data_IF_956944481153
#
_entry.id   IF_956944481153
#
_cell.length_a   1.000
_cell.length_b   1.000
_cell.length_c   1.000
_cell.angle_alpha   90.00
_cell.angle_beta   90.00
_cell.angle_gamma   90.00
#
_symmetry.space_group_name_H-M   'P 1'
#
loop_
_entity.id
_entity.type
_entity.pdbx_description
1 polymer ?
#
# COMPACT_ATOMS: atom_id res chain seq x y z
N UNK A 1 16.31 -2.54 -83.11
CA UNK A 1 15.61 -2.07 -82.75
C UNK A 1 14.99 -2.51 -81.62
N UNK A 2 15.19 -2.43 -80.47
CA UNK A 2 14.94 -3.44 -79.46
C UNK A 2 14.33 -2.44 -78.47
N UNK A 3 12.92 -2.50 -77.92
CA UNK A 3 12.29 -1.20 -76.59
C UNK A 3 13.06 -1.66 -75.58
N UNK A 4 13.44 -1.00 -74.71
CA UNK A 4 13.41 -1.16 -73.24
C UNK A 4 12.40 -0.88 -71.95
N UNK A 5 12.23 -2.12 -71.64
CA UNK A 5 11.03 -2.31 -70.51
C UNK A 5 11.38 -1.61 -69.00
N UNK A 6 10.76 -0.85 -68.61
CA UNK A 6 10.79 -0.04 -67.24
C UNK A 6 10.60 -0.94 -66.17
N UNK A 7 11.66 -1.26 -65.31
CA UNK A 7 11.42 -2.28 -63.75
C UNK A 7 10.82 -1.68 -62.83
N UNK A 8 9.50 -1.74 -62.63
CA UNK A 8 9.34 -0.71 -61.97
C UNK A 8 9.23 -1.52 -60.71
N UNK A 9 9.84 -1.62 -59.14
CA UNK A 9 10.35 -1.89 -58.20
C UNK A 9 10.45 -1.01 -57.00
N UNK A 10 8.95 -0.64 -56.62
CA UNK A 10 8.69 0.07 -55.73
C UNK A 10 8.52 -0.66 -54.52
N UNK A 11 10.24 -1.10 -53.74
CA UNK A 11 10.22 -1.90 -52.62
C UNK A 11 9.45 -0.92 -51.56
N UNK A 12 8.48 -0.72 -51.12
CA UNK A 12 7.81 -0.73 -50.08
C UNK A 12 8.45 -1.68 -48.56
N UNK A 13 9.10 -0.91 -48.24
CA UNK A 13 9.60 -2.11 -46.45
C UNK A 13 8.62 -1.43 -45.51
N UNK A 14 7.53 -2.77 -45.61
CA UNK A 14 6.65 -2.17 -44.36
C UNK A 14 7.34 -2.62 -42.87
N UNK A 15 8.40 -1.99 -42.18
CA UNK A 15 8.68 -1.97 -40.98
C UNK A 15 7.61 -1.92 -39.69
N UNK A 16 6.85 -3.18 -39.69
CA UNK A 16 5.87 -3.91 -38.77
C UNK A 16 6.67 -3.35 -37.59
N UNK A 17 6.48 -1.88 -36.44
CA UNK A 17 6.91 -1.87 -35.25
C UNK A 17 5.72 -2.23 -34.24
N UNK A 18 5.90 -3.84 -33.89
CA UNK A 18 5.52 -4.32 -32.50
C UNK A 18 5.71 -3.50 -31.74
N UNK A 19 5.15 -2.31 -31.48
CA UNK A 19 5.49 -1.66 -30.23
C UNK A 19 5.03 -2.55 -28.78
N UNK A 20 5.49 -3.09 -28.37
CA UNK A 20 5.04 -4.42 -27.12
C UNK A 20 4.83 -3.32 -25.90
N UNK A 21 3.50 -2.66 -25.89
CA UNK A 21 3.45 -1.97 -24.43
C UNK A 21 3.59 -2.82 -23.32
N UNK A 22 4.36 -2.99 -22.64
CA UNK A 22 4.85 -3.39 -21.48
C UNK A 22 4.31 -2.78 -20.30
N UNK A 23 3.00 -3.11 -20.05
CA UNK A 23 2.45 -2.94 -18.89
C UNK A 23 3.26 -3.23 -17.78
N UNK A 24 3.39 -1.48 -17.11
CA UNK A 24 4.29 -2.06 -16.03
C UNK A 24 3.84 -3.04 -14.99
N UNK A 25 4.73 -4.05 -14.80
CA UNK A 25 4.17 -5.10 -13.64
C UNK A 25 4.06 -4.47 -12.18
N UNK A 26 2.99 -3.88 -11.68
CA UNK A 26 3.01 -2.93 -10.33
C UNK A 26 3.28 -4.13 -9.29
N UNK A 27 3.86 -3.74 -8.56
CA UNK A 27 4.22 -4.78 -7.11
C UNK A 27 2.82 -4.72 -6.90
N UNK A 28 1.99 -6.27 -7.08
CA UNK A 28 0.52 -6.22 -6.49
C UNK A 28 0.49 -6.58 -4.75
N UNK A 29 0.52 -6.16 -4.14
CA UNK A 29 0.64 -6.65 -2.66
C UNK A 29 -0.82 -6.89 -2.17
N UNK A 30 -1.55 -7.97 -2.07
CA UNK A 30 -2.84 -8.26 -2.20
C UNK A 30 -2.53 -9.58 -0.72
N UNK A 31 -3.58 -9.05 0.37
CA UNK A 31 -3.54 -10.42 1.55
C UNK A 31 -4.86 -10.43 1.60
N UNK A 32 -5.87 -11.23 1.43
CA UNK A 32 -6.89 -11.93 2.00
C UNK A 32 -7.12 -12.60 3.39
N UNK A 33 -5.84 -13.44 3.58
CA UNK A 33 -5.92 -13.89 4.53
C UNK A 33 -6.48 -15.36 4.87
N UNK A 34 -7.20 -15.24 3.52
CA UNK A 34 -8.11 -16.83 3.46
C UNK A 34 -7.51 -17.97 4.07
N UNK A 35 -6.20 -18.22 3.57
CA UNK A 35 -5.39 -19.34 3.90
C UNK A 35 -4.65 -19.47 5.26
N UNK A 36 -4.27 -18.76 5.82
CA UNK A 36 -3.22 -17.92 6.99
C UNK A 36 -2.46 -16.80 7.14
N UNK A 37 -1.90 -16.38 7.76
CA UNK A 37 -1.76 -14.89 8.23
C UNK A 37 -1.21 -14.06 7.20
N UNK A 38 -0.55 -14.87 6.25
CA UNK A 38 0.10 -14.09 4.92
C UNK A 38 1.45 -13.86 5.37
N UNK A 39 2.01 -13.80 6.56
CA UNK A 39 3.25 -13.44 6.70
C UNK A 39 3.40 -12.09 7.63
N UNK A 40 1.83 -11.92 8.25
CA UNK A 40 1.97 -10.45 8.88
C UNK A 40 2.19 -11.13 10.37
N UNK A 41 1.80 -10.44 11.43
CA UNK A 41 2.89 -10.13 12.53
C UNK A 41 2.19 -9.34 13.51
N UNK A 42 2.02 -9.52 14.96
CA UNK A 42 1.56 -8.75 15.86
C UNK A 42 2.74 -8.04 16.57
N UNK A 43 2.47 -6.59 17.13
CA UNK A 43 3.01 -6.35 18.39
C UNK A 43 3.10 -5.04 18.85
N UNK A 44 3.37 -4.24 19.89
CA UNK A 44 3.19 -3.20 20.60
C UNK A 44 4.01 -2.32 20.72
N UNK A 45 3.45 -0.74 20.12
CA UNK A 45 4.14 0.45 20.46
C UNK A 45 4.16 1.12 22.21
N UNK A 46 5.01 1.98 22.79
CA UNK A 46 3.87 2.63 23.80
C UNK A 46 3.07 3.58 23.44
N UNK A 47 2.88 3.88 23.98
CA UNK A 47 1.77 4.54 24.01
C UNK A 47 1.53 6.05 24.24
N UNK A 48 1.18 6.87 22.60
CA UNK A 48 1.34 8.02 22.31
C UNK A 48 2.06 8.17 21.05
N UNK A 49 1.94 7.12 20.39
CA UNK A 49 2.95 6.85 19.30
C UNK A 49 2.19 7.94 17.98
N UNK A 50 1.10 8.44 18.57
CA UNK A 50 -0.18 8.88 18.01
C UNK A 50 0.17 9.75 17.21
N UNK A 51 1.04 10.64 16.78
CA UNK A 51 1.36 11.88 16.11
C UNK A 51 2.12 11.27 14.38
N UNK A 52 1.23 10.91 13.31
CA UNK A 52 2.06 10.84 11.79
C UNK A 52 3.34 11.10 11.79
N UNK A 53 3.63 12.73 12.35
CA UNK A 53 4.80 13.20 11.88
C UNK A 53 6.21 13.32 12.68
N UNK A 54 6.23 12.72 13.83
CA UNK A 54 6.78 12.16 14.69
C UNK A 54 7.51 10.60 14.45
N UNK A 55 8.86 10.33 14.47
CA UNK A 55 9.12 8.49 14.38
C UNK A 55 8.77 8.46 16.22
N UNK A 56 8.36 6.96 15.68
CA UNK A 56 8.04 6.29 17.00
C UNK A 56 9.23 6.25 18.07
N UNK A 57 8.71 7.21 19.11
CA UNK A 57 10.11 6.87 20.20
C UNK A 57 10.48 5.80 21.12
N UNK A 58 9.94 4.80 20.41
CA UNK A 58 10.64 3.43 21.14
C UNK A 58 10.51 1.94 20.16
N UNK A 59 11.16 1.54 19.98
CA UNK A 59 11.45 0.08 19.45
C UNK A 59 9.64 -0.75 19.18
N UNK A 60 9.65 -1.14 18.17
CA UNK A 60 8.45 -2.22 18.12
C UNK A 60 8.79 -3.53 18.88
N UNK A 61 7.61 -4.26 19.50
CA UNK A 61 7.93 -5.08 20.69
C UNK A 61 6.65 -6.37 20.02
N UNK A 62 7.83 -7.16 19.74
CA UNK A 62 7.10 -8.37 18.74
C UNK A 62 6.23 -9.21 19.73
N UNK A 63 5.44 -9.70 19.69
CA UNK A 63 4.18 -10.00 20.66
C UNK A 63 4.59 -9.72 22.01
N UNK A 64 4.37 -7.90 21.87
CA UNK A 64 4.20 -7.60 23.83
C UNK A 64 2.95 -7.56 23.84
N UNK A 65 2.24 -6.97 24.60
CA UNK A 65 1.18 -7.14 25.16
C UNK A 65 -0.02 -6.81 24.25
N UNK A 66 -0.03 -7.54 22.97
CA UNK A 66 -0.87 -8.24 22.32
C UNK A 66 -1.15 -9.59 22.33
N UNK A 67 -1.83 -9.83 21.82
CA UNK A 67 -2.43 -11.81 20.75
C UNK A 67 -2.14 -11.59 20.06
N UNK A 68 -1.85 -12.46 19.15
CA UNK A 68 -1.79 -12.68 17.49
C UNK A 68 -2.84 -13.38 16.81
N UNK A 69 -3.66 -13.68 16.37
CA UNK A 69 -4.30 -15.06 15.87
C UNK A 69 -4.85 -15.23 14.31
N UNK A 70 -5.14 -16.66 13.38
CA UNK A 70 -5.66 -15.97 11.97
C UNK A 70 -6.91 -16.92 12.28
N UNK A 71 -7.24 -16.48 11.86
CA UNK A 71 -9.45 -17.32 11.64
C UNK A 71 -9.70 -17.27 10.49
N UNK A 72 -10.02 -18.56 10.33
CA UNK A 72 -10.33 -19.28 8.83
C UNK A 72 -11.28 -18.84 8.60
N UNK A 73 -12.51 -18.15 9.10
CA UNK A 73 -13.65 -17.57 9.06
C UNK A 73 -14.21 -16.33 9.20
N UNK A 74 -15.65 -15.81 9.00
CA UNK A 74 -16.00 -14.83 9.54
C UNK A 74 -15.21 -13.05 9.08
N UNK A 75 -14.16 -13.37 7.97
CA UNK A 75 -13.61 -12.18 7.53
C UNK A 75 -14.72 -11.67 6.09
N UNK A 76 -13.95 -10.93 5.69
CA UNK A 76 -14.92 -10.26 4.35
C UNK A 76 -14.40 -11.04 2.80
N UNK A 77 -15.10 -11.61 2.22
CA UNK A 77 -15.63 -13.03 2.80
C UNK A 77 -13.97 -13.77 3.16
N UNK A 78 -14.17 -15.23 3.61
CA UNK A 78 -13.10 -15.74 4.41
C UNK A 78 -12.66 -15.65 5.61
N UNK A 79 -11.35 -15.72 5.58
CA UNK A 79 -10.55 -15.48 6.74
C UNK A 79 -10.37 -13.94 7.15
N UNK A 80 -9.43 -13.96 8.40
CA UNK A 80 -8.88 -12.97 8.86
C UNK A 80 -8.24 -13.46 10.07
N UNK A 81 -6.98 -12.28 10.21
CA UNK A 81 -6.45 -12.12 11.14
C UNK A 81 -6.94 -10.94 12.64
N UNK A 82 -6.38 -11.41 13.67
CA UNK A 82 -6.92 -10.82 14.97
C UNK A 82 -5.84 -10.44 15.75
N UNK A 83 -5.88 -9.34 16.00
CA UNK A 83 -4.85 -8.11 17.28
C UNK A 83 -5.46 -8.31 18.44
N UNK A 84 -5.29 -8.66 19.44
CA UNK A 84 -6.43 -8.44 20.87
C UNK A 84 -5.18 -7.37 21.44
N UNK A 85 -5.61 -6.26 21.94
CA UNK A 85 -4.44 -5.53 23.36
C UNK A 85 -4.98 -6.39 24.63
N UNK A 86 -3.64 -6.65 25.09
CA UNK A 86 -3.57 -7.40 26.38
C UNK A 86 -3.11 -6.24 27.31
N UNK A 87 -2.70 -5.06 27.27
CA UNK A 87 -1.68 -4.54 28.12
C UNK A 87 -1.78 -3.08 27.70
N UNK A 88 -0.71 -2.67 28.22
CA UNK A 88 0.18 -1.14 27.94
C UNK A 88 0.73 -1.54 26.41
N UNK A 89 -0.19 0.13 25.66
CA UNK A 89 0.80 0.11 24.32
C UNK A 89 -0.44 0.24 23.10
N UNK A 90 0.25 0.72 22.07
CA UNK A 90 -0.83 0.77 20.96
C UNK A 90 -0.62 -0.49 19.78
N UNK A 91 -1.76 -1.15 19.94
CA UNK A 91 -1.71 -2.78 19.35
C UNK A 91 -1.39 -2.56 17.45
N UNK A 92 -0.06 -3.39 17.52
CA UNK A 92 -0.02 -2.76 16.00
C UNK A 92 0.29 -4.42 15.06
N UNK A 93 -0.55 -3.97 13.99
CA UNK A 93 -0.25 -4.78 13.05
C UNK A 93 0.52 -4.91 11.84
N UNK A 94 1.77 -5.75 11.42
CA UNK A 94 3.34 -5.68 10.97
C UNK A 94 3.59 -6.37 9.94
N UNK A 95 4.01 -6.46 9.12
CA UNK A 95 4.77 -6.71 8.16
C UNK A 95 6.22 -6.57 7.76
N UNK A 96 7.16 -7.74 7.96
CA UNK A 96 8.31 -7.80 7.32
C UNK A 96 8.62 -7.98 6.10
N UNK A 97 9.58 -6.99 5.44
CA UNK A 97 10.18 -7.46 4.14
C UNK A 97 11.39 -7.55 4.03
N UNK A 98 12.38 -9.08 4.16
CA UNK A 98 13.70 -9.45 4.17
C UNK A 98 14.09 -8.41 3.13
N UNK A 99 15.47 -7.63 3.50
CA UNK A 99 16.65 -6.89 2.48
C UNK A 99 15.31 -5.47 2.02
N UNK A 100 14.47 -5.13 2.03
CA UNK A 100 13.86 -4.31 1.90
C UNK A 100 13.17 -5.10 0.62
N UNK A 101 11.95 -4.05 -0.39
CA UNK A 101 11.38 -3.97 -1.31
C UNK A 101 11.11 -2.58 -2.09
N UNK A 102 11.60 -2.67 -3.40
CA UNK A 102 11.08 -1.49 -4.29
C UNK A 102 9.57 -1.74 -4.17
N UNK A 103 8.35 -0.58 -3.84
CA UNK A 103 7.09 -0.13 -3.79
C UNK A 103 7.25 0.95 -4.12
N UNK A 104 8.28 1.83 -5.19
CA UNK A 104 7.78 2.80 -5.33
C UNK A 104 6.76 2.88 -6.80
N UNK A 105 6.36 1.50 -7.01
CA UNK A 105 5.30 1.63 -8.04
C UNK A 105 4.06 1.66 -7.61
N UNK A 106 3.56 2.04 -6.03
CA UNK A 106 2.49 1.99 -5.68
C UNK A 106 2.26 3.72 -4.60
N UNK A 107 3.45 4.85 -5.17
CA UNK A 107 3.08 6.00 -5.39
C UNK A 107 1.88 6.06 -6.71
N UNK A 108 0.56 7.16 -5.74
CA UNK A 108 -0.60 7.17 -6.14
C UNK A 108 -1.64 5.79 -6.07
N UNK A 109 -1.04 4.66 -6.16
CA UNK A 109 -1.88 3.66 -5.56
C UNK A 109 -2.86 3.78 -4.51
N UNK A 110 -4.15 3.06 -4.24
CA UNK A 110 -5.29 3.18 -3.64
C UNK A 110 -4.56 1.96 -2.55
N UNK A 111 -4.25 2.51 -1.17
CA UNK A 111 -4.04 1.51 0.11
C UNK A 111 -5.29 1.07 0.84
N UNK A 112 -5.73 -0.20 1.03
CA UNK A 112 -6.99 -0.31 1.66
C UNK A 112 -6.63 -1.58 2.23
N UNK A 113 -8.02 -1.21 3.37
CA UNK A 113 -8.51 -2.79 4.39
C UNK A 113 -9.21 -2.81 4.95
N UNK A 114 -9.86 -3.98 5.45
CA UNK A 114 -11.06 -4.13 6.00
C UNK A 114 -10.93 -4.64 7.67
N UNK A 115 -11.66 -3.93 8.22
CA UNK A 115 -11.55 -4.20 9.86
C UNK A 115 -12.42 -3.87 10.59
N UNK A 116 -12.97 -4.49 11.32
CA UNK A 116 -13.70 -4.97 12.64
C UNK A 116 -13.29 -4.77 14.23
N UNK A 117 -14.09 -4.90 15.07
CA UNK A 117 -13.93 -4.64 15.97
C UNK A 117 -14.80 -5.78 17.05
N UNK A 118 -14.16 -6.53 17.64
CA UNK A 118 -14.60 -7.94 18.25
C UNK A 118 -14.73 -7.51 19.35
N UNK A 119 -14.63 -7.43 20.25
CA UNK A 119 -14.58 -6.39 21.78
C UNK A 119 -13.78 -5.06 21.95
N UNK A 120 -14.67 -4.62 22.80
CA UNK A 120 -14.12 -3.35 23.55
C UNK A 120 -15.24 -2.71 24.30
N UNK A 121 -14.72 -2.27 25.21
CA UNK A 121 -15.86 -1.65 26.27
C UNK A 121 -15.88 0.10 26.20
N UNK A 122 -15.20 0.31 25.79
CA UNK A 122 -14.38 1.82 26.07
C UNK A 122 -14.67 3.35 25.28
N UNK A 123 -14.17 4.18 25.40
CA UNK A 123 -14.23 5.35 24.62
C UNK A 123 -13.21 5.41 23.51
N UNK A 124 -13.75 5.88 22.58
CA UNK A 124 -12.49 6.01 21.58
C UNK A 124 -11.21 6.30 21.13
N UNK A 125 -10.25 5.99 20.71
CA UNK A 125 -8.79 6.15 20.94
C UNK A 125 -8.16 6.46 19.82
N UNK A 126 -7.74 7.47 19.40
CA UNK A 126 -7.72 8.35 18.06
C UNK A 126 -6.60 7.72 17.11
N UNK A 127 -5.91 6.42 17.17
CA UNK A 127 -4.60 6.18 16.03
C UNK A 127 -5.05 5.49 15.24
N UNK A 128 -6.15 5.01 15.34
CA UNK A 128 -7.06 3.62 14.59
C UNK A 128 -6.75 3.56 13.37
N UNK A 129 -5.70 2.79 12.67
CA UNK A 129 -6.02 3.05 10.73
C UNK A 129 -4.41 3.61 10.47
N UNK A 130 -3.87 3.92 11.52
CA UNK A 130 -2.41 4.57 11.15
C UNK A 130 -1.63 3.64 10.40
N UNK A 131 -0.81 3.99 9.29
CA UNK A 131 0.14 2.84 8.38
C UNK A 131 1.23 3.91 8.59
N UNK A 132 2.41 2.83 8.69
CA UNK A 132 3.82 3.48 8.21
C UNK A 132 4.34 2.58 7.28
N UNK A 133 5.42 2.90 6.37
CA UNK A 133 6.40 2.64 5.61
C UNK A 133 7.29 3.16 6.42
N UNK A 134 8.55 1.87 6.44
CA UNK A 134 9.93 1.61 6.83
C UNK A 134 10.78 1.61 6.24
N UNK A 135 12.02 2.07 6.09
CA UNK A 135 13.06 1.91 5.11
C UNK A 135 14.41 1.29 6.14
N UNK A 136 14.44 1.71 6.98
CA UNK A 136 15.68 1.21 8.46
C UNK A 136 15.06 0.35 9.32
N UNK A 137 15.30 -0.63 9.75
CA UNK A 137 15.22 -1.57 10.97
C UNK A 137 14.47 -0.87 11.97
N UNK A 138 14.77 -0.10 12.52
CA UNK A 138 14.79 0.97 13.76
C UNK A 138 15.56 -0.03 14.59
N UNK A 139 15.90 -1.32 14.48
CA UNK A 139 16.56 -2.16 15.50
C UNK A 139 17.29 -1.82 16.56
N UNK A 140 18.02 -0.24 16.93
CA UNK A 140 18.78 -0.04 17.52
C UNK A 140 17.61 -0.17 19.14
N UNK A 141 17.79 -0.29 20.15
CA UNK A 141 16.84 -0.87 21.15
C UNK A 141 16.57 0.31 22.16
N UNK A 142 16.89 1.44 21.76
CA UNK A 142 16.75 2.90 22.32
C UNK A 142 17.23 4.19 21.32
N UNK A 143 16.55 3.96 19.90
CA UNK A 143 17.23 5.10 19.31
C UNK A 143 16.26 5.75 18.31
N UNK A 144 15.03 6.50 18.81
CA UNK A 144 14.13 7.33 17.79
C UNK A 144 14.41 7.78 16.46
N UNK A 145 15.74 8.52 16.78
CA UNK A 145 16.15 9.54 15.96
C UNK A 145 16.58 8.34 14.49
N UNK A 146 16.75 7.47 14.26
CA UNK A 146 17.58 6.60 13.10
C UNK A 146 15.84 5.67 12.28
N UNK A 147 14.79 5.62 12.87
CA UNK A 147 13.69 5.71 12.37
C UNK A 147 13.46 5.97 11.23
N UNK A 148 13.80 6.07 9.93
CA UNK A 148 13.06 6.43 8.15
C UNK A 148 12.09 5.85 7.99
N UNK A 149 11.12 6.85 7.39
CA UNK A 149 9.93 6.14 7.12
C UNK A 149 8.86 7.40 6.32
N UNK A 150 7.51 6.57 6.58
CA UNK A 150 6.40 7.99 5.76
C UNK A 150 5.33 7.31 6.75
N UNK A 151 4.23 8.18 7.28
CA UNK A 151 3.37 7.54 7.74
C UNK A 151 2.10 8.33 7.03
N UNK A 152 0.87 7.74 7.09
CA UNK A 152 -0.52 8.47 7.24
C UNK A 152 -1.38 7.99 7.89
N UNK A 153 -3.03 8.77 8.12
CA UNK A 153 -3.71 7.98 8.60
C UNK A 153 -4.77 8.24 8.03
N UNK A 154 -4.92 6.93 7.68
CA UNK A 154 -6.67 6.47 7.08
C UNK A 154 -7.99 7.04 7.60
N UNK A 155 -7.80 7.18 8.55
CA UNK A 155 -9.22 7.12 9.63
C UNK A 155 -8.83 8.58 10.59
N UNK A 156 -8.69 9.50 9.90
CA UNK A 156 -8.46 10.84 10.66
C UNK A 156 -9.37 11.46 11.52
N UNK A 157 -9.22 11.66 12.85
CA UNK A 157 -9.91 11.87 13.94
C UNK A 157 -10.20 11.67 15.23
N UNK A 158 -10.84 11.96 16.05
CA UNK A 158 -10.72 11.22 17.40
C UNK A 158 -12.40 10.05 17.69
N UNK A 159 -13.27 10.38 16.71
CA UNK A 159 -14.38 9.28 16.59
C UNK A 159 -13.57 7.93 15.88
N UNK A 160 -13.40 6.75 17.05
CA UNK A 160 -12.74 5.13 16.63
C UNK A 160 -14.56 5.10 15.56
N UNK A 161 -13.91 4.82 14.07
CA UNK A 161 -14.57 4.36 13.17
C UNK A 161 -14.71 2.71 12.83
N UNK A 162 -14.39 2.44 13.94
CA UNK A 162 -14.44 0.34 13.98
C UNK A 162 -15.50 0.05 15.00
N UNK A 163 -16.30 -0.57 13.89
CA UNK A 163 -17.50 -0.74 14.30
C UNK A 163 -17.61 -2.32 14.53
N UNK A 164 -18.47 -2.63 15.04
CA UNK A 164 -18.59 -4.20 15.02
C UNK A 164 -18.80 -5.40 13.84
N UNK A 165 -18.96 -4.51 12.71
CA UNK A 165 -19.51 -4.95 11.18
C UNK A 165 -18.05 -4.76 10.31
N UNK A 166 -18.02 -5.48 9.59
CA UNK A 166 -16.31 -5.80 8.59
C UNK A 166 -17.26 -3.54 7.97
N UNK A 167 -15.66 -3.21 7.94
CA UNK A 167 -15.90 -1.67 7.52
C UNK A 167 -14.80 -1.42 6.18
N UNK A 168 -14.79 -1.02 4.92
CA UNK A 168 -13.27 -0.65 4.25
C UNK A 168 -12.78 0.66 4.64
N UNK A 169 -11.25 0.97 5.06
CA UNK A 169 -10.75 2.26 4.86
C UNK A 169 -9.58 2.07 3.99
N UNK A 170 -9.63 3.16 3.19
CA UNK A 170 -8.82 3.33 2.07
C UNK A 170 -8.46 4.78 1.88
N UNK A 171 -6.80 5.03 1.17
CA UNK A 171 -6.72 6.22 1.50
C UNK A 171 -5.48 6.39 0.21
N UNK A 172 -5.66 6.90 -0.69
CA UNK A 172 -4.41 7.38 -1.58
C UNK A 172 -2.94 7.45 -0.76
N UNK A 173 -2.00 6.32 -2.20
CA UNK A 173 -0.80 6.79 -1.55
C UNK A 173 -0.10 7.66 -1.58
N UNK A 174 0.00 9.00 -1.36
CA UNK A 174 0.66 10.67 -2.36
C UNK A 174 1.19 11.20 -1.00
N UNK A 175 2.04 12.37 -1.61
CA UNK A 175 2.82 13.19 -0.65
C UNK A 175 1.55 14.24 -0.31
N UNK A 176 0.39 14.39 -0.24
CA UNK A 176 -0.69 14.82 0.27
C UNK A 176 -1.14 14.49 1.48
N UNK A 177 -1.22 13.19 1.23
CA UNK A 177 -1.68 12.25 2.84
C UNK A 177 -0.55 11.85 3.46
N UNK A 178 0.63 11.10 2.93
CA UNK A 178 1.49 11.16 3.83
C UNK A 178 2.47 12.09 4.28
N UNK A 179 2.98 11.67 5.48
CA UNK A 179 4.22 12.95 6.54
C UNK A 179 5.44 11.85 6.34
N UNK A 180 6.54 12.35 5.94
CA UNK A 180 7.66 11.67 6.00
C UNK A 180 8.46 11.86 7.45
N UNK A 181 8.97 10.96 7.95
CA UNK A 181 9.44 10.98 9.22
C UNK A 181 10.88 10.67 8.88
N UNK A 182 12.11 11.56 9.53
CA UNK A 182 13.26 11.00 8.71
C UNK A 182 14.40 11.95 9.23
N UNK A 183 15.59 11.82 9.96
CA UNK A 183 16.45 12.56 10.31
C UNK A 183 17.24 13.64 9.12
N UNK A 184 16.99 12.85 7.66
CA UNK A 184 17.38 13.09 6.57
C UNK A 184 16.41 13.72 5.50
N UNK A 185 16.28 14.71 4.94
CA UNK A 185 15.50 14.94 3.65
C UNK A 185 15.42 14.00 2.77
N UNK A 186 13.94 12.97 2.83
CA UNK A 186 13.64 11.63 2.23
C UNK A 186 12.11 12.35 1.96
N UNK A 187 11.90 11.77 0.43
CA UNK A 187 10.55 11.99 -0.28
C UNK A 187 9.87 10.91 -0.23
N UNK A 188 8.50 10.93 -0.08
CA UNK A 188 7.80 9.56 -0.58
C UNK A 188 7.94 8.38 -1.05
N UNK A 189 8.44 9.09 -2.30
CA UNK A 189 9.19 8.10 -3.55
C UNK A 189 10.58 7.66 -2.71
N UNK A 190 11.30 7.97 -2.16
CA UNK A 190 12.14 7.21 -2.04
C UNK A 190 12.47 6.08 -0.54
N UNK A 191 11.48 6.92 0.07
CA UNK A 191 10.92 5.77 1.19
C UNK A 191 10.15 4.36 0.43
N UNK A 192 9.70 4.65 -0.54
CA UNK A 192 8.32 3.54 -1.08
C UNK A 192 9.90 2.39 -1.98
N UNK A 193 11.13 3.22 -2.21
CA UNK A 193 12.07 2.71 -2.99
C UNK A 193 12.97 1.35 -2.44
N UNK A 194 12.59 1.63 -0.74
CA UNK A 194 13.25 0.42 -0.68
C UNK A 194 12.70 0.07 1.14
N UNK A 195 11.08 -0.45 1.03
CA UNK A 195 10.55 -0.70 1.86
C UNK A 195 10.81 -1.87 3.05
N UNK A 196 10.70 -1.92 3.91
CA UNK A 196 11.48 -3.05 4.90
C UNK A 196 10.30 -3.40 5.76
N UNK A 197 9.36 -2.72 6.41
CA UNK A 197 8.37 -2.94 6.94
C UNK A 197 6.96 -1.83 6.79
N UNK A 198 5.91 -2.43 6.72
CA UNK A 198 4.61 -1.88 6.90
C UNK A 198 4.19 -2.15 8.10
N UNK A 199 3.73 -1.25 8.86
CA UNK A 199 2.56 -1.32 10.30
C UNK A 199 1.09 -0.73 9.96
N UNK A 200 0.63 -1.32 10.87
CA UNK A 200 -1.08 -0.84 11.18
C UNK A 200 -1.21 -0.64 12.61
N UNK A 201 -1.38 0.44 13.04
CA UNK A 201 -2.39 0.79 13.97
C UNK A 201 -3.58 0.01 14.55
N UNK A 202 -3.59 -0.85 15.29
CA UNK A 202 -5.09 -1.58 15.34
C UNK A 202 -5.71 -0.58 16.49
N UNK A 203 -4.99 0.08 17.47
CA UNK A 203 -5.65 0.32 18.57
C UNK A 203 -6.43 1.41 18.04
N UNK A 204 -7.82 1.16 18.79
CA UNK A 204 -9.19 1.94 18.52
C UNK A 204 -10.16 2.14 19.62
N UNK A 205 -10.06 1.57 20.68
CA UNK A 205 -10.48 2.08 21.75
C UNK A 205 -9.78 1.85 22.97
N UNK A 206 -10.20 2.96 24.31
CA UNK A 206 -9.06 3.11 24.88
C UNK A 206 -8.98 2.31 25.94
N UNK A 207 -8.09 1.31 26.59
CA UNK A 207 -8.09 0.42 27.72
C UNK A 207 -7.32 -0.71 26.61
N UNK A 208 -7.20 -2.05 27.62
CA UNK A 208 -6.74 -3.60 27.33
C UNK A 208 -7.03 -4.46 27.01
N UNK A 209 -8.58 -4.69 27.20
CA UNK A 209 -9.47 -5.16 26.29
C UNK A 209 -10.13 -5.19 24.87
N UNK A 210 -8.81 -4.84 24.07
CA UNK A 210 -9.90 -4.76 22.53
C UNK A 210 -9.37 -5.89 21.53
N UNK A 211 -10.23 -6.18 20.62
CA UNK A 211 -9.93 -7.22 19.70
C UNK A 211 -9.91 -6.96 18.30
N UNK A 212 -9.45 -6.30 17.77
CA UNK A 212 -9.82 -5.61 15.99
C UNK A 212 -9.10 -7.05 15.07
N UNK A 213 -10.42 -7.01 14.72
CA UNK A 213 -10.09 -8.36 12.92
C UNK A 213 -9.58 -7.14 11.98
N UNK A 214 -8.49 -7.52 11.26
CA UNK A 214 -8.41 -7.33 9.98
C UNK A 214 -8.34 -7.96 8.55
N UNK A 215 -8.59 -7.86 7.74
CA UNK A 215 -8.71 -8.40 5.93
C UNK A 215 -8.22 -7.29 5.10
N UNK A 216 -8.67 -7.92 4.01
CA UNK A 216 -8.18 -7.79 2.78
C UNK A 216 -7.16 -6.53 2.86
N UNK A 217 -6.00 -6.36 3.02
CA UNK A 217 -4.57 -5.49 3.10
C UNK A 217 -4.37 -5.31 1.27
N UNK A 218 -4.94 -4.11 1.03
CA UNK A 218 -4.35 -4.13 -0.47
C UNK A 218 -3.64 -2.97 -0.88
N UNK A 219 -3.19 -3.13 -1.99
CA UNK A 219 -2.45 -2.00 -3.02
C UNK A 219 -3.12 -2.04 -4.33
N UNK A 220 -4.05 -1.32 -4.46
CA UNK A 220 -4.65 -1.19 -6.10
C UNK A 220 -3.64 -0.10 -6.74
N UNK A 221 -3.23 -0.17 -7.63
CA UNK A 221 -2.87 0.88 -8.91
C UNK A 221 -4.38 1.75 -9.74
N UNK A 222 -4.07 2.74 -8.96
CA UNK A 222 -5.08 3.41 -9.90
C UNK A 222 -4.90 3.11 -11.69
N UNK A 223 -6.20 2.93 -12.05
CA UNK A 223 -6.18 2.70 -13.49
C UNK A 223 -5.40 3.66 -14.27
N UNK A 224 -4.73 3.41 -15.20
CA UNK A 224 -3.93 4.66 -15.98
C UNK A 224 -5.14 4.83 -16.74
N UNK A 225 -5.21 6.51 -16.05
CA UNK A 225 -6.35 7.38 -16.61
C UNK A 225 -6.38 7.31 -18.00
N UNK A 226 -7.65 7.40 -18.61
CA UNK A 226 -7.62 7.63 -20.37
C UNK A 226 -7.44 7.83 -21.27
N UNK A 227 -6.19 8.93 -21.19
CA UNK A 227 -5.08 9.49 -21.36
C UNK A 227 -4.11 8.46 -22.78
N UNK A 228 -3.82 7.00 -21.94
CA UNK A 228 -3.40 6.51 -22.71
C UNK A 228 -4.37 5.65 -23.65
N UNK A 229 -5.59 5.34 -23.61
CA UNK A 229 -6.37 4.85 -24.85
C UNK A 229 -6.93 6.18 -25.33
N UNK A 230 -6.74 7.36 -25.26
CA UNK A 230 -6.74 8.58 -25.76
C UNK A 230 -5.39 8.77 -26.66
N UNK A 231 -4.19 8.71 -26.40
CA UNK A 231 -2.80 8.59 -27.02
C UNK A 231 -3.27 7.84 -28.00
N UNK A 232 -3.50 6.23 -27.84
CA UNK A 232 -4.04 4.86 -28.80
C UNK A 232 -4.50 5.39 -29.81
N UNK A 233 -6.11 5.71 -29.34
CA UNK A 233 -6.91 6.63 -30.63
C UNK A 233 -6.31 7.88 -31.03
N UNK A 234 -5.78 8.40 -30.88
CA UNK A 234 -5.25 9.46 -31.33
C UNK A 234 -4.26 8.86 -31.99
N UNK A 235 -3.21 7.84 -32.13
CA UNK A 235 -1.74 7.43 -32.98
C UNK A 235 -2.59 6.86 -33.83
N UNK A 236 -3.59 6.18 -34.09
CA UNK A 236 -4.56 5.31 -34.85
C UNK A 236 -5.34 6.04 -35.87
N UNK A 237 -6.09 7.34 -35.18
CA UNK A 237 -6.94 8.63 -35.79
C UNK A 237 -5.60 9.09 -36.66
N UNK A 238 -4.71 9.23 -36.54
CA UNK A 238 -3.44 9.82 -37.59
C UNK A 238 -2.76 9.20 -38.49
N UNK A 239 -2.93 7.71 -38.21
CA UNK A 239 -2.25 6.59 -38.99
C UNK A 239 -3.56 6.42 -40.78
N UNK A 240 -4.86 6.50 -39.62
CA UNK A 240 -5.91 6.01 -40.75
C UNK A 240 -5.94 7.10 -41.91
N UNK A 241 -5.57 8.95 -40.96
CA UNK A 241 -5.77 9.84 -42.00
C UNK A 241 -4.73 9.94 -42.89
N UNK A 242 -3.40 9.51 -42.63
CA UNK A 242 -2.37 9.41 -43.34
C UNK A 242 -2.85 8.58 -44.59
N UNK A 243 -3.43 7.39 -44.44
CA UNK A 243 -3.75 6.16 -45.37
C UNK A 243 -4.66 6.42 -46.33
N UNK A 244 -5.88 7.65 -46.21
CA UNK A 244 -6.79 8.26 -47.11
C UNK A 244 -6.10 9.45 -48.11
N UNK A 245 -4.98 10.21 -47.52
CA UNK A 245 -4.54 11.08 -48.43
C UNK A 245 -3.07 10.92 -49.35
N UNK A 246 -3.19 9.51 -48.99
CA UNK A 246 -2.21 8.25 -50.25
C UNK A 246 -2.95 7.60 -51.22
N UNK A 247 -4.22 7.23 -50.94
CA UNK A 247 -5.32 6.49 -51.72
C UNK A 247 -5.75 7.84 -52.66
#
# INVERSE_FOLDING_TARGET
>A
MTIPTPINLIRSTLALVALLATTPVFAQLNYTFDANAEGWLAGSRPNGSGNPSTPPLSPLTPNGNVTFSYVAAGGNPGGHVRVADTGGGDAILYRNFAGGTNLSSLLNATFRFDARLFSGTTSNYGPFGRVRFYTSDGALPNSSTDDQGAAFDIAPGTTSPLSTSWSTYSAVVSNANFTVFSPSPLTLTQVLSNVIRIEITTESIQGFDETVGVDNIRFAAVPEPATIALLGMGIVGIITLRRRRRA
#
